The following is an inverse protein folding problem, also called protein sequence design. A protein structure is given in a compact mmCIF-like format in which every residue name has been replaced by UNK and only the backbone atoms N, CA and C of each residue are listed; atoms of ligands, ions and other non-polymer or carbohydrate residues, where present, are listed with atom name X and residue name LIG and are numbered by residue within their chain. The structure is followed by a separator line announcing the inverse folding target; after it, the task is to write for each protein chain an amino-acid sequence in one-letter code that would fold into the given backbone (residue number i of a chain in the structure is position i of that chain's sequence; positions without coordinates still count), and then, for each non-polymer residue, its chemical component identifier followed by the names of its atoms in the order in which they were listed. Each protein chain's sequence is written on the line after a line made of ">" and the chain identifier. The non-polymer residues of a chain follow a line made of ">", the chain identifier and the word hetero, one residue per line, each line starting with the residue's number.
data_IF_937124991192
#
_entry.id   IF_937124991192
#
_cell.length_a   1.000
_cell.length_b   1.000
_cell.length_c   1.000
_cell.angle_alpha   90.00
_cell.angle_beta   90.00
_cell.angle_gamma   90.00
#
_symmetry.space_group_name_H-M   'P 1'
#
loop_
_entity.id
_entity.type
_entity.pdbx_description
1 polymer ?
#
# COMPACT_ATOMS: atom_id res chain seq x y z
N UNK A 1 -16.08 20.12 5.13
CA UNK A 1 -15.04 20.06 5.49
C UNK A 1 -14.56 18.33 4.63
N UNK A 2 -13.26 19.11 3.97
CA UNK A 2 -12.62 18.39 2.49
C UNK A 2 -12.03 17.19 2.82
N UNK A 3 -11.97 15.89 1.87
CA UNK A 3 -11.47 14.68 2.23
C UNK A 3 -10.19 14.31 2.41
N UNK A 4 -10.16 14.51 3.92
CA UNK A 4 -8.85 13.82 4.41
C UNK A 4 -8.38 13.06 4.80
N UNK A 5 -9.50 11.88 4.57
CA UNK A 5 -9.54 10.35 4.77
C UNK A 5 -8.69 9.64 3.50
N UNK A 6 -7.51 9.85 3.00
CA UNK A 6 -6.80 8.89 2.52
C UNK A 6 -7.17 7.61 2.76
N UNK A 7 -6.89 6.76 2.03
CA UNK A 7 -6.81 5.37 2.43
C UNK A 7 -6.28 4.74 3.52
N UNK A 8 -7.14 3.99 4.46
CA UNK A 8 -6.75 3.09 5.46
C UNK A 8 -5.59 2.28 5.45
N UNK A 9 -4.12 2.47 5.33
CA UNK A 9 -2.67 1.66 5.27
C UNK A 9 -3.39 0.82 6.87
N UNK A 10 -2.66 0.08 6.24
CA UNK A 10 -2.12 -1.01 7.56
C UNK A 10 -0.75 -1.07 8.31
N UNK A 11 -0.84 -1.21 9.57
CA UNK A 11 0.70 -1.87 10.17
C UNK A 11 0.90 -2.82 10.11
N UNK A 12 2.04 -3.19 9.91
CA UNK A 12 2.89 -4.67 9.61
C UNK A 12 2.22 -6.09 10.27
N UNK A 13 1.93 -5.44 11.91
CA UNK A 13 0.70 -6.76 12.22
C UNK A 13 -0.54 -7.08 11.84
N UNK A 14 -0.98 -5.88 11.09
CA UNK A 14 -2.40 -5.73 10.86
C UNK A 14 -2.37 -6.54 9.35
N UNK A 15 -1.27 -6.58 8.71
CA UNK A 15 -1.42 -7.23 7.32
C UNK A 15 -0.95 -8.15 6.92
N UNK A 16 -1.32 -8.54 5.71
CA UNK A 16 -1.74 -10.05 5.22
C UNK A 16 -0.64 -11.10 5.69
N UNK A 17 -0.56 -12.11 5.70
CA UNK A 17 0.40 -13.27 6.28
C UNK A 17 1.83 -12.72 4.80
N UNK A 18 1.25 -12.64 3.55
CA UNK A 18 1.78 -12.71 2.48
C UNK A 18 2.63 -11.75 2.05
N UNK A 19 2.54 -10.40 2.97
CA UNK A 19 2.77 -9.28 2.90
C UNK A 19 4.08 -8.55 3.66
N UNK A 20 3.80 -9.63 5.15
CA UNK A 20 5.07 -9.89 6.07
C UNK A 20 6.34 -9.94 5.84
N UNK A 21 7.18 -9.60 4.63
CA UNK A 21 7.97 -10.01 4.22
C UNK A 21 9.28 -9.62 4.94
N UNK A 22 9.18 -8.46 5.32
CA UNK A 22 10.10 -7.57 6.41
C UNK A 22 9.55 -6.64 7.43
N UNK A 23 9.97 -7.52 8.55
CA UNK A 23 9.29 -6.69 10.00
C UNK A 23 10.09 -5.80 10.59
N UNK A 24 10.72 -5.23 9.65
CA UNK A 24 11.56 -3.45 9.87
C UNK A 24 10.20 -2.69 9.25
N UNK A 25 9.91 -2.71 8.26
CA UNK A 25 8.83 -1.99 7.96
C UNK A 25 7.75 -2.00 8.74
N UNK A 26 7.22 -1.13 9.47
CA UNK A 26 6.40 -1.16 10.23
C UNK A 26 4.59 -0.50 10.15
N UNK A 27 4.70 0.36 8.86
CA UNK A 27 3.03 0.69 8.72
C UNK A 27 3.51 1.02 7.35
N UNK A 28 2.43 1.49 6.33
CA UNK A 28 1.86 2.14 5.22
C UNK A 28 2.01 0.50 4.22
N UNK A 29 0.95 -0.53 4.95
CA UNK A 29 0.70 -1.49 4.32
C UNK A 29 -0.84 -1.06 3.30
N UNK A 30 -0.63 -1.67 2.29
CA UNK A 30 -2.49 -1.48 1.55
C UNK A 30 -2.99 -2.86 2.38
N UNK A 31 -4.56 -2.36 2.14
CA UNK A 31 -5.26 -3.63 2.29
C UNK A 31 -5.42 -4.50 1.23
N UNK A 32 -6.48 -5.38 1.61
CA UNK A 32 -6.94 -6.81 0.42
C UNK A 32 -7.66 -5.65 -0.20
N UNK A 33 -7.24 -5.21 -1.46
CA UNK A 33 -7.67 -4.51 -3.31
C UNK A 33 -8.07 -4.98 -3.57
N UNK A 34 -9.38 -4.83 -4.89
CA UNK A 34 -9.60 -4.83 -5.87
C UNK A 34 -9.15 -4.62 -7.02
N UNK A 35 -9.39 -4.79 -7.84
CA UNK A 35 -8.40 -4.60 -9.36
C UNK A 35 -8.10 -3.23 -9.53
N UNK A 36 -9.16 -2.39 -9.53
CA UNK A 36 -9.74 -0.96 -9.36
C UNK A 36 -8.74 -0.39 -8.21
N UNK A 37 -9.08 -0.55 -7.08
CA UNK A 37 -8.27 0.01 -6.01
C UNK A 37 -6.58 -0.47 -6.18
N UNK A 38 -6.30 -0.95 -6.90
CA UNK A 38 -5.08 -1.23 -7.30
C UNK A 38 -4.22 -0.36 -8.10
N UNK A 39 -5.23 0.28 -8.90
CA UNK A 39 -5.16 1.18 -10.27
C UNK A 39 -5.11 2.82 -9.43
N UNK A 40 -6.06 2.75 -8.84
CA UNK A 40 -5.96 3.82 -7.67
C UNK A 40 -4.73 3.54 -6.63
N UNK A 41 -4.32 2.56 -6.31
CA UNK A 41 -3.16 2.57 -5.99
C UNK A 41 -1.49 3.37 -6.16
N UNK A 42 -1.94 3.55 -7.72
CA UNK A 42 -0.60 4.68 -8.35
C UNK A 42 -0.27 5.94 -7.92
N UNK A 43 -1.91 6.65 -7.15
CA UNK A 43 -1.85 7.65 -7.04
C UNK A 43 -1.85 8.32 -5.73
N UNK A 44 -1.69 7.32 -4.69
CA UNK A 44 -1.46 7.69 -3.26
C UNK A 44 0.19 7.20 -2.42
N UNK A 45 0.68 7.68 -1.58
CA UNK A 45 1.73 7.17 -0.96
C UNK A 45 1.32 5.96 -0.10
N UNK A 46 2.33 4.47 -0.90
CA UNK A 46 1.71 3.31 0.02
C UNK A 46 3.51 2.65 0.03
N UNK A 47 3.75 1.38 1.14
CA UNK A 47 5.20 0.77 1.02
C UNK A 47 5.44 0.16 -0.24
N UNK A 48 4.75 -0.26 -0.99
CA UNK A 48 5.04 -0.57 -2.31
C UNK A 48 5.14 0.52 -3.41
N UNK A 49 4.79 1.61 -3.07
CA UNK A 49 4.31 2.56 -4.01
C UNK A 49 5.92 2.95 -4.87
N UNK A 50 7.54 2.70 -4.27
CA UNK A 50 8.30 2.58 -4.62
C UNK A 50 9.02 1.49 -5.25
N UNK A 51 8.60 0.59 -5.20
CA UNK A 51 8.72 -0.81 -5.99
C UNK A 51 7.84 -0.96 -7.09
N UNK A 52 6.97 -0.49 -6.76
CA UNK A 52 6.14 -0.23 -8.53
C UNK A 52 6.56 0.87 -9.13
N UNK A 53 6.84 1.77 -8.94
CA UNK A 53 7.44 3.01 -9.93
C UNK A 53 8.41 2.61 -10.63
N UNK A 54 9.41 2.12 -9.57
CA UNK A 54 11.04 1.97 -10.37
C UNK A 54 10.70 0.67 -11.67
N UNK A 55 10.45 -0.69 -10.67
CA UNK A 55 10.06 -1.55 -11.84
C UNK A 55 9.08 -1.60 -13.02
N UNK A 56 7.93 -0.51 -12.20
CA UNK A 56 6.46 -0.66 -13.46
C UNK A 56 6.70 -0.23 -14.95
N UNK A 57 7.85 0.13 -15.49
CA UNK A 57 8.53 0.51 -16.67
C UNK A 57 9.17 -0.71 -17.50
N UNK A 58 9.12 -1.42 -16.79
CA UNK A 58 9.76 -2.80 -18.24
C UNK A 58 8.52 -3.33 -18.48
#
# INVERSE_FOLDING_TARGET
>A
MAFLNGPRLLDWANSPPHLQFNKYVLTGYRPISSVQECIKSLFYLHNELGNIYTHGEY
#
